data_IF_685276245898
#
_entry.id   IF_685276245898
#
_cell.length_a   1.000
_cell.length_b   1.000
_cell.length_c   1.000
_cell.angle_alpha   90.00
_cell.angle_beta   90.00
_cell.angle_gamma   90.00
#
_symmetry.space_group_name_H-M   'P 1'
#
loop_
_entity.id
_entity.type
_entity.pdbx_description
1 polymer ?
2 non-polymer ?
3 non-polymer ?
4 water ?
#
# COMPACT_ATOMS: atom_id res chain seq x y z
N UNK A 3 2.20 20.95 44.17
CA UNK A 3 1.04 21.81 44.56
C UNK A 3 0.49 21.23 45.84
N UNK A 4 -0.58 20.44 45.70
CA UNK A 4 -0.88 19.46 46.70
C UNK A 4 -0.46 18.16 46.05
N UNK A 5 0.71 17.67 46.46
CA UNK A 5 1.30 16.44 45.93
C UNK A 5 0.28 15.31 45.81
N UNK A 6 -0.62 15.25 46.80
CA UNK A 6 -1.78 14.34 46.78
C UNK A 6 -2.68 14.55 45.55
N UNK A 7 -3.11 15.79 45.33
CA UNK A 7 -4.00 16.11 44.21
C UNK A 7 -3.39 15.76 42.85
N UNK A 8 -2.09 16.04 42.69
CA UNK A 8 -1.39 15.70 41.45
C UNK A 8 -1.30 14.17 41.23
N UNK A 9 -0.93 13.42 42.26
CA UNK A 9 -0.82 11.97 42.08
C UNK A 9 -2.17 11.36 41.76
N UNK A 10 -3.22 11.91 42.37
CA UNK A 10 -4.62 11.56 42.08
C UNK A 10 -4.99 11.77 40.62
N UNK A 11 -4.66 12.95 40.08
CA UNK A 11 -4.96 13.22 38.69
C UNK A 11 -4.17 12.29 37.77
N UNK A 12 -2.86 12.10 38.00
CA UNK A 12 -2.12 11.12 37.20
C UNK A 12 -2.61 9.67 37.33
N UNK A 13 -3.06 9.29 38.52
CA UNK A 13 -3.74 7.99 38.65
C UNK A 13 -5.01 7.92 37.80
N UNK A 14 -5.89 8.90 37.92
CA UNK A 14 -7.12 9.01 37.14
C UNK A 14 -6.88 8.88 35.62
N UNK A 15 -5.87 9.63 35.14
CA UNK A 15 -5.47 9.57 33.75
C UNK A 15 -4.98 8.17 33.39
N UNK A 16 -4.13 7.58 34.23
CA UNK A 16 -3.63 6.25 33.90
C UNK A 16 -4.80 5.28 33.84
N UNK A 17 -5.73 5.37 34.80
CA UNK A 17 -6.90 4.52 34.84
C UNK A 17 -7.77 4.69 33.59
N UNK A 18 -8.01 5.93 33.15
CA UNK A 18 -8.73 6.18 31.90
C UNK A 18 -8.07 5.49 30.69
N UNK A 19 -6.74 5.56 30.61
CA UNK A 19 -6.01 4.92 29.49
C UNK A 19 -6.29 3.41 29.51
N UNK A 20 -6.13 2.77 30.67
CA UNK A 20 -6.42 1.33 30.80
C UNK A 20 -7.89 1.04 30.52
N UNK A 21 -8.80 1.90 30.99
CA UNK A 21 -10.22 1.70 30.68
C UNK A 21 -10.48 1.71 29.18
N UNK A 22 -9.82 2.61 28.47
CA UNK A 22 -9.93 2.70 27.02
C UNK A 22 -9.37 1.45 26.33
N UNK A 23 -8.28 0.93 26.87
CA UNK A 23 -7.69 -0.27 26.34
C UNK A 23 -8.67 -1.44 26.48
N UNK A 24 -9.25 -1.54 27.67
CA UNK A 24 -10.15 -2.63 28.03
C UNK A 24 -11.53 -2.54 27.33
N UNK A 25 -12.13 -1.35 27.34
CA UNK A 25 -13.51 -1.20 26.91
C UNK A 25 -13.71 -0.59 25.53
N UNK A 26 -12.71 0.08 24.98
CA UNK A 26 -12.78 0.46 23.56
C UNK A 26 -11.63 -0.16 22.75
N UNK A 27 -11.05 0.59 21.85
CA UNK A 27 -10.07 0.01 20.92
C UNK A 27 -8.69 0.59 21.13
N UNK A 28 -7.70 -0.01 20.46
CA UNK A 28 -6.31 0.45 20.57
C UNK A 28 -6.12 1.91 20.15
N UNK A 29 -6.79 2.29 19.06
CA UNK A 29 -6.68 3.61 18.50
C UNK A 29 -7.11 4.68 19.51
N UNK A 30 -8.19 4.43 20.24
CA UNK A 30 -8.67 5.35 21.28
C UNK A 30 -7.67 5.46 22.43
N UNK A 31 -7.21 4.30 22.88
CA UNK A 31 -6.18 4.16 23.91
C UNK A 31 -4.90 4.90 23.54
N UNK A 32 -4.38 4.63 22.35
CA UNK A 32 -3.14 5.22 21.87
C UNK A 32 -3.28 6.72 21.76
N UNK A 33 -4.42 7.20 21.26
CA UNK A 33 -4.69 8.62 21.07
C UNK A 33 -4.78 9.36 22.43
N UNK A 34 -5.39 8.70 23.41
CA UNK A 34 -5.48 9.24 24.77
C UNK A 34 -4.09 9.33 25.41
N UNK A 35 -3.34 8.23 25.38
CA UNK A 35 -1.97 8.19 25.91
C UNK A 35 -1.07 9.25 25.23
N UNK A 36 -1.15 9.38 23.91
CA UNK A 36 -0.33 10.36 23.17
C UNK A 36 -0.65 11.79 23.63
N UNK A 37 -1.93 12.14 23.54
CA UNK A 37 -2.32 13.53 23.82
C UNK A 37 -2.38 13.90 25.29
N UNK A 38 -2.38 12.90 26.17
CA UNK A 38 -2.21 13.17 27.60
C UNK A 38 -0.77 13.01 28.05
N UNK A 39 0.06 12.41 27.19
CA UNK A 39 1.49 12.26 27.46
C UNK A 39 1.79 11.33 28.61
N UNK A 40 1.06 10.22 28.67
CA UNK A 40 1.12 9.32 29.80
C UNK A 40 2.23 8.29 29.71
N UNK A 41 2.84 8.02 30.86
CA UNK A 41 3.73 6.88 31.02
C UNK A 41 2.89 5.71 31.53
N UNK A 42 2.78 4.65 30.74
CA UNK A 42 1.90 3.52 31.04
C UNK A 42 2.76 2.29 31.26
N UNK A 43 2.66 1.69 32.44
CA UNK A 43 3.33 0.42 32.73
C UNK A 43 2.88 -0.66 31.76
N UNK A 44 3.85 -1.30 31.11
CA UNK A 44 3.57 -2.37 30.16
C UNK A 44 3.27 -1.88 28.75
N UNK A 45 3.43 -0.57 28.51
CA UNK A 45 3.12 0.02 27.19
C UNK A 45 3.88 -0.64 26.06
N UNK A 46 5.15 -1.00 26.29
CA UNK A 46 5.94 -1.72 25.29
C UNK A 46 5.31 -3.04 24.85
N UNK A 47 4.81 -3.82 25.82
CA UNK A 47 4.16 -5.09 25.52
C UNK A 47 2.86 -4.85 24.76
N UNK A 48 2.12 -3.80 25.14
CA UNK A 48 0.84 -3.53 24.47
C UNK A 48 1.10 -3.14 23.02
N UNK A 49 2.16 -2.37 22.82
CA UNK A 49 2.57 -1.93 21.48
C UNK A 49 2.99 -3.13 20.62
N UNK A 50 3.70 -4.08 21.22
CA UNK A 50 4.10 -5.30 20.48
C UNK A 50 2.89 -6.14 20.09
N UNK A 51 1.90 -6.24 20.97
CA UNK A 51 0.70 -6.97 20.68
C UNK A 51 -0.01 -6.28 19.51
N UNK A 52 -0.11 -4.96 19.54
CA UNK A 52 -0.72 -4.26 18.41
C UNK A 52 0.08 -4.51 17.13
N UNK A 53 1.40 -4.46 17.22
CA UNK A 53 2.23 -4.64 16.04
C UNK A 53 1.98 -6.02 15.42
N UNK A 54 1.89 -7.05 16.25
CA UNK A 54 1.58 -8.39 15.74
C UNK A 54 0.18 -8.45 15.09
N UNK A 55 -0.80 -7.85 15.74
CA UNK A 55 -2.12 -7.62 15.11
C UNK A 55 -2.06 -6.94 13.75
N UNK A 56 -1.21 -5.92 13.63
CA UNK A 56 -1.06 -5.20 12.38
C UNK A 56 -0.49 -6.08 11.28
N UNK A 57 0.55 -6.84 11.61
CA UNK A 57 1.07 -7.92 10.70
C UNK A 57 -0.09 -8.84 10.24
N UNK A 58 -0.89 -9.32 11.19
CA UNK A 58 -1.96 -10.25 10.93
C UNK A 58 -2.93 -9.67 9.92
N UNK A 59 -3.30 -8.41 10.13
CA UNK A 59 -4.20 -7.70 9.23
C UNK A 59 -3.50 -7.50 7.86
N UNK A 60 -2.26 -7.06 7.91
CA UNK A 60 -1.45 -6.87 6.70
C UNK A 60 -1.33 -8.18 5.93
N UNK A 61 -1.24 -9.30 6.63
CA UNK A 61 -1.19 -10.61 5.96
C UNK A 61 -2.46 -10.96 5.23
N UNK A 62 -3.62 -10.75 5.85
CA UNK A 62 -4.88 -11.04 5.19
C UNK A 62 -5.15 -10.10 4.04
N UNK A 63 -4.70 -8.85 4.15
CA UNK A 63 -4.75 -7.93 3.02
C UNK A 63 -3.87 -8.47 1.91
N UNK A 64 -2.65 -8.83 2.27
CA UNK A 64 -1.70 -9.38 1.32
C UNK A 64 -2.31 -10.59 0.58
N UNK A 65 -2.91 -11.51 1.36
CA UNK A 65 -3.42 -12.78 0.82
C UNK A 65 -4.74 -12.63 0.04
N UNK A 66 -5.29 -11.43 0.04
CA UNK A 66 -6.46 -11.08 -0.78
C UNK A 66 -6.06 -10.08 -1.87
N UNK A 67 -4.75 -9.87 -2.00
CA UNK A 67 -4.13 -9.06 -3.05
C UNK A 67 -4.45 -7.57 -2.92
N UNK A 68 -4.69 -7.16 -1.68
CA UNK A 68 -4.76 -5.75 -1.32
C UNK A 68 -3.38 -5.25 -0.94
N UNK A 69 -2.47 -5.29 -1.91
CA UNK A 69 -1.03 -5.09 -1.64
C UNK A 69 -0.70 -3.71 -1.15
N UNK A 70 -1.42 -2.72 -1.70
CA UNK A 70 -1.26 -1.31 -1.31
C UNK A 70 -1.62 -1.06 0.14
N UNK A 71 -2.76 -1.59 0.57
CA UNK A 71 -3.13 -1.46 1.99
C UNK A 71 -2.24 -2.33 2.86
N UNK A 72 -1.94 -3.54 2.40
CA UNK A 72 -1.12 -4.45 3.17
C UNK A 72 0.19 -3.72 3.49
N UNK A 73 0.79 -3.05 2.49
CA UNK A 73 2.06 -2.33 2.68
C UNK A 73 1.95 -1.38 3.83
N UNK A 74 0.86 -0.63 3.85
CA UNK A 74 0.64 0.34 4.90
C UNK A 74 0.63 -0.30 6.31
N UNK A 75 -0.06 -1.43 6.49
CA UNK A 75 -0.07 -2.14 7.77
C UNK A 75 1.30 -2.65 8.20
N UNK A 76 2.04 -3.24 7.26
CA UNK A 76 3.37 -3.78 7.53
C UNK A 76 4.33 -2.69 7.93
N UNK A 77 4.32 -1.60 7.17
CA UNK A 77 5.09 -0.40 7.49
C UNK A 77 4.79 0.08 8.92
N UNK A 78 3.50 0.24 9.24
CA UNK A 78 3.10 0.63 10.58
C UNK A 78 3.58 -0.35 11.66
N UNK A 79 3.38 -1.66 11.43
CA UNK A 79 3.90 -2.70 12.35
C UNK A 79 5.41 -2.61 12.54
N UNK A 80 6.15 -2.46 11.44
CA UNK A 80 7.60 -2.36 11.47
C UNK A 80 8.02 -1.28 12.43
N UNK A 81 7.46 -0.08 12.25
CA UNK A 81 7.82 1.08 13.05
C UNK A 81 7.20 1.18 14.47
N UNK A 82 6.17 0.38 14.74
CA UNK A 82 5.54 0.40 16.07
C UNK A 82 6.34 -0.37 17.12
N UNK A 83 6.85 -1.56 16.75
CA UNK A 83 7.55 -2.44 17.70
C UNK A 83 9.05 -2.34 17.58
N UNK A 84 9.70 -2.81 18.65
CA UNK A 84 11.11 -3.13 18.62
C UNK A 84 11.30 -4.65 18.76
N UNK A 85 10.21 -5.40 18.61
CA UNK A 85 10.28 -6.86 18.58
C UNK A 85 10.93 -7.34 17.27
N UNK A 86 12.06 -8.06 17.40
CA UNK A 86 12.81 -8.56 16.23
C UNK A 86 11.98 -9.44 15.28
N UNK A 87 11.24 -10.39 15.86
CA UNK A 87 10.40 -11.24 15.05
C UNK A 87 9.41 -10.43 14.24
N UNK A 88 8.71 -9.52 14.91
CA UNK A 88 7.67 -8.72 14.29
C UNK A 88 8.29 -7.89 13.19
N UNK A 89 9.41 -7.22 13.52
CA UNK A 89 10.14 -6.40 12.53
C UNK A 89 10.61 -7.20 11.32
N UNK A 90 10.98 -8.45 11.55
CA UNK A 90 11.50 -9.31 10.50
C UNK A 90 10.37 -9.73 9.58
N UNK A 91 9.27 -10.16 10.17
CA UNK A 91 8.10 -10.58 9.40
C UNK A 91 7.54 -9.41 8.62
N UNK A 92 7.36 -8.26 9.29
CA UNK A 92 6.97 -7.02 8.60
C UNK A 92 7.84 -6.64 7.42
N UNK A 93 9.17 -6.59 7.62
CA UNK A 93 10.11 -6.23 6.59
C UNK A 93 10.04 -7.17 5.40
N UNK A 94 9.88 -8.46 5.67
CA UNK A 94 9.75 -9.48 4.62
C UNK A 94 8.52 -9.20 3.76
N UNK A 95 7.39 -8.97 4.42
CA UNK A 95 6.14 -8.78 3.71
C UNK A 95 6.13 -7.43 3.01
N UNK A 96 6.71 -6.41 3.66
CA UNK A 96 6.84 -5.07 3.05
C UNK A 96 7.51 -5.12 1.68
N UNK A 97 8.54 -5.93 1.57
CA UNK A 97 9.34 -5.97 0.35
C UNK A 97 8.62 -6.77 -0.72
N UNK A 98 7.85 -7.78 -0.28
CA UNK A 98 6.97 -8.52 -1.18
C UNK A 98 5.88 -7.61 -1.74
N UNK A 99 5.30 -6.78 -0.88
CA UNK A 99 4.28 -5.79 -1.31
C UNK A 99 4.88 -4.80 -2.28
N UNK A 100 6.11 -4.38 -2.03
CA UNK A 100 6.79 -3.47 -2.92
C UNK A 100 7.00 -4.11 -4.29
N UNK A 101 7.27 -5.42 -4.30
CA UNK A 101 7.45 -6.14 -5.57
C UNK A 101 6.14 -6.22 -6.34
N UNK A 102 5.06 -6.51 -5.63
CA UNK A 102 3.72 -6.62 -6.21
C UNK A 102 3.22 -5.31 -6.79
N UNK A 103 3.70 -4.20 -6.24
CA UNK A 103 3.25 -2.88 -6.62
C UNK A 103 4.24 -2.19 -7.56
N UNK A 104 5.35 -2.84 -7.85
CA UNK A 104 6.46 -2.24 -8.62
C UNK A 104 6.05 -1.89 -10.03
N UNK A 105 5.30 -2.77 -10.65
CA UNK A 105 5.10 -2.74 -12.11
C UNK A 105 6.31 -3.29 -12.88
N UNK A 106 7.51 -2.95 -12.43
CA UNK A 106 8.74 -3.26 -13.19
C UNK A 106 9.46 -4.52 -12.67
N UNK B 3 2.52 -22.25 -45.80
CA UNK B 3 2.63 -20.89 -45.19
C UNK B 3 3.30 -19.88 -46.13
N UNK B 4 2.87 -19.88 -47.39
CA UNK B 4 3.54 -19.12 -48.46
C UNK B 4 4.09 -17.76 -48.04
N UNK B 5 3.21 -16.83 -47.66
CA UNK B 5 3.63 -15.62 -46.96
C UNK B 5 2.79 -15.33 -45.70
N UNK B 6 2.23 -16.39 -45.13
CA UNK B 6 1.82 -16.41 -43.72
C UNK B 6 3.11 -16.40 -42.91
N UNK B 7 4.19 -16.93 -43.49
CA UNK B 7 5.51 -16.99 -42.87
C UNK B 7 6.12 -15.62 -42.73
N UNK B 8 6.04 -14.84 -43.80
CA UNK B 8 6.46 -13.44 -43.79
C UNK B 8 5.63 -12.63 -42.78
N UNK B 9 4.31 -12.68 -42.89
CA UNK B 9 3.40 -11.96 -41.99
C UNK B 9 3.61 -12.34 -40.52
N UNK B 10 3.90 -13.62 -40.27
CA UNK B 10 4.26 -14.12 -38.95
C UNK B 10 5.48 -13.47 -38.33
N UNK B 11 6.64 -13.56 -38.97
CA UNK B 11 7.82 -12.98 -38.31
C UNK B 11 7.65 -11.46 -38.15
N UNK B 12 6.89 -10.85 -39.07
CA UNK B 12 6.62 -9.40 -38.97
C UNK B 12 5.81 -9.09 -37.72
N UNK B 13 4.76 -9.90 -37.48
CA UNK B 13 3.97 -9.81 -36.25
C UNK B 13 4.83 -10.08 -35.01
N UNK B 14 5.65 -11.13 -35.08
CA UNK B 14 6.61 -11.47 -34.01
C UNK B 14 7.52 -10.32 -33.67
N UNK B 15 8.06 -9.67 -34.69
CA UNK B 15 8.89 -8.48 -34.52
C UNK B 15 8.12 -7.30 -33.91
N UNK B 16 6.91 -7.05 -34.38
CA UNK B 16 6.17 -5.94 -33.81
C UNK B 16 5.74 -6.24 -32.38
N UNK B 17 5.46 -7.51 -32.06
CA UNK B 17 5.24 -7.92 -30.67
C UNK B 17 6.43 -7.68 -29.74
N UNK B 18 7.66 -8.03 -30.14
CA UNK B 18 8.82 -7.73 -29.26
C UNK B 18 9.03 -6.23 -29.09
N UNK B 19 8.80 -5.46 -30.15
CA UNK B 19 8.84 -3.98 -30.06
C UNK B 19 7.86 -3.44 -29.02
N UNK B 20 6.62 -3.93 -29.08
CA UNK B 20 5.62 -3.56 -28.07
C UNK B 20 5.99 -4.05 -26.67
N UNK B 21 6.65 -5.21 -26.57
CA UNK B 21 7.11 -5.74 -25.28
C UNK B 21 8.24 -4.89 -24.71
N UNK B 22 9.17 -4.47 -25.57
CA UNK B 22 10.21 -3.53 -25.19
C UNK B 22 9.62 -2.20 -24.70
N UNK B 23 8.59 -1.70 -25.39
CA UNK B 23 7.92 -0.47 -24.97
C UNK B 23 7.25 -0.65 -23.61
N UNK B 24 6.60 -1.80 -23.42
CA UNK B 24 5.93 -2.04 -22.16
C UNK B 24 6.91 -2.35 -21.03
N UNK B 25 7.88 -3.22 -21.29
CA UNK B 25 8.70 -3.78 -20.20
C UNK B 25 10.11 -3.21 -20.04
N UNK B 26 10.57 -2.47 -21.05
CA UNK B 26 11.89 -1.84 -21.04
C UNK B 26 11.75 -0.33 -21.21
N UNK B 27 12.83 0.36 -21.62
CA UNK B 27 12.82 1.81 -21.80
C UNK B 27 12.39 2.20 -23.22
N UNK B 28 12.04 3.48 -23.40
CA UNK B 28 11.85 4.02 -24.74
C UNK B 28 13.08 3.79 -25.60
N UNK B 29 14.27 4.05 -25.06
CA UNK B 29 15.53 3.90 -25.81
C UNK B 29 15.71 2.51 -26.41
N UNK B 30 15.50 1.46 -25.62
CA UNK B 30 15.56 0.09 -26.10
C UNK B 30 14.55 -0.12 -27.22
N UNK B 31 13.29 0.27 -26.94
CA UNK B 31 12.19 0.18 -27.90
C UNK B 31 12.53 0.85 -29.23
N UNK B 32 12.92 2.12 -29.15
CA UNK B 32 13.36 2.89 -30.31
C UNK B 32 14.48 2.18 -31.08
N UNK B 33 15.49 1.68 -30.36
CA UNK B 33 16.63 0.99 -30.96
C UNK B 33 16.20 -0.24 -31.73
N UNK B 34 15.34 -1.04 -31.12
CA UNK B 34 14.82 -2.25 -31.74
C UNK B 34 14.07 -1.91 -33.04
N UNK B 35 13.21 -0.91 -32.95
CA UNK B 35 12.38 -0.50 -34.08
C UNK B 35 13.26 0.01 -35.23
N UNK B 36 14.24 0.82 -34.88
CA UNK B 36 15.23 1.35 -35.81
C UNK B 36 15.97 0.22 -36.51
N UNK B 37 16.59 -0.65 -35.72
CA UNK B 37 17.42 -1.73 -36.28
C UNK B 37 16.64 -2.82 -37.03
N UNK B 38 15.32 -2.92 -36.78
CA UNK B 38 14.49 -3.87 -37.54
C UNK B 38 13.69 -3.22 -38.67
N UNK B 39 13.61 -1.90 -38.66
CA UNK B 39 12.91 -1.16 -39.70
C UNK B 39 11.41 -1.35 -39.61
N UNK B 40 10.88 -1.38 -38.39
CA UNK B 40 9.47 -1.65 -38.16
C UNK B 40 8.60 -0.42 -38.34
N UNK B 41 7.41 -0.65 -38.91
CA UNK B 41 6.31 0.32 -38.92
C UNK B 41 5.36 -0.11 -37.81
N UNK B 42 5.34 0.66 -36.73
CA UNK B 42 4.52 0.33 -35.57
C UNK B 42 3.25 1.18 -35.58
N UNK B 43 2.08 0.53 -35.54
CA UNK B 43 0.81 1.22 -35.38
C UNK B 43 0.85 2.15 -34.16
N UNK B 44 0.65 3.45 -34.40
CA UNK B 44 0.60 4.44 -33.31
C UNK B 44 1.95 4.98 -32.90
N UNK B 45 2.99 4.67 -33.69
CA UNK B 45 4.34 5.16 -33.46
C UNK B 45 4.37 6.67 -33.32
N UNK B 46 3.54 7.36 -34.10
CA UNK B 46 3.54 8.83 -34.03
C UNK B 46 3.10 9.32 -32.67
N UNK B 47 2.07 8.69 -32.12
CA UNK B 47 1.62 9.03 -30.76
C UNK B 47 2.70 8.77 -29.70
N UNK B 48 3.38 7.62 -29.79
CA UNK B 48 4.41 7.26 -28.81
C UNK B 48 5.57 8.23 -28.89
N UNK B 49 5.89 8.64 -30.11
CA UNK B 49 6.92 9.66 -30.33
C UNK B 49 6.50 11.01 -29.73
N UNK B 50 5.24 11.39 -29.91
CA UNK B 50 4.74 12.65 -29.32
C UNK B 50 4.85 12.57 -27.79
N UNK B 51 4.45 11.44 -27.24
CA UNK B 51 4.54 11.25 -25.78
C UNK B 51 5.99 11.38 -25.32
N UNK B 52 6.90 10.73 -26.02
CA UNK B 52 8.30 10.80 -25.63
C UNK B 52 8.85 12.21 -25.76
N UNK B 53 8.46 12.93 -26.82
CA UNK B 53 8.91 14.31 -26.99
C UNK B 53 8.36 15.15 -25.85
N UNK B 54 7.13 14.89 -25.41
CA UNK B 54 6.57 15.67 -24.31
C UNK B 54 7.38 15.39 -23.05
N UNK B 55 7.76 14.13 -22.86
CA UNK B 55 8.56 13.75 -21.72
C UNK B 55 9.90 14.48 -21.76
N UNK B 56 10.54 14.54 -22.93
CA UNK B 56 11.80 15.27 -23.10
C UNK B 56 11.66 16.76 -22.78
N UNK B 57 10.53 17.33 -23.15
CA UNK B 57 10.29 18.73 -22.80
C UNK B 57 10.20 18.86 -21.27
N UNK B 58 9.42 18.00 -20.63
CA UNK B 58 9.33 18.03 -19.17
C UNK B 58 10.72 17.98 -18.55
N UNK B 59 11.56 17.05 -19.03
CA UNK B 59 12.94 16.88 -18.52
C UNK B 59 13.81 18.08 -18.80
N UNK B 60 13.67 18.64 -19.99
CA UNK B 60 14.41 19.86 -20.37
C UNK B 60 14.04 21.02 -19.48
N UNK B 61 12.76 21.10 -19.12
CA UNK B 61 12.26 22.08 -18.14
C UNK B 61 12.90 21.93 -16.77
N UNK B 62 12.95 20.69 -16.28
CA UNK B 62 13.69 20.33 -15.08
C UNK B 62 15.11 20.89 -15.12
N UNK B 63 15.86 20.54 -16.16
CA UNK B 63 17.24 21.03 -16.37
C UNK B 63 17.34 22.55 -16.40
N UNK B 64 16.44 23.18 -17.14
CA UNK B 64 16.33 24.64 -17.20
C UNK B 64 16.16 25.20 -15.78
N UNK B 65 15.29 24.57 -15.00
CA UNK B 65 15.02 25.01 -13.60
C UNK B 65 16.22 24.88 -12.64
N UNK B 66 17.16 23.99 -12.98
CA UNK B 66 18.36 23.80 -12.17
C UNK B 66 19.56 24.51 -12.82
N UNK B 67 19.27 25.39 -13.78
CA UNK B 67 20.26 26.20 -14.50
C UNK B 67 21.29 25.38 -15.30
N UNK B 68 20.83 24.29 -15.89
CA UNK B 68 21.62 23.53 -16.85
C UNK B 68 21.09 23.78 -18.26
N UNK B 69 21.38 24.98 -18.77
CA UNK B 69 20.78 25.46 -20.03
C UNK B 69 21.31 24.77 -21.31
N UNK B 70 22.54 24.30 -21.28
CA UNK B 70 23.08 23.48 -22.38
C UNK B 70 22.40 22.12 -22.46
N UNK B 71 22.25 21.47 -21.31
CA UNK B 71 21.53 20.19 -21.27
C UNK B 71 20.07 20.40 -21.63
N UNK B 72 19.46 21.47 -21.13
CA UNK B 72 18.07 21.72 -21.46
C UNK B 72 17.97 21.88 -22.99
N UNK B 73 18.88 22.66 -23.57
CA UNK B 73 18.88 22.90 -25.03
C UNK B 73 18.88 21.59 -25.83
N UNK B 74 19.70 20.66 -25.38
CA UNK B 74 19.81 19.32 -25.96
C UNK B 74 18.47 18.57 -25.88
N UNK B 75 17.84 18.57 -24.71
CA UNK B 75 16.53 17.93 -24.57
C UNK B 75 15.43 18.56 -25.46
N UNK B 76 15.33 19.89 -25.46
CA UNK B 76 14.31 20.58 -26.30
C UNK B 76 14.54 20.33 -27.80
N UNK B 77 15.82 20.34 -28.22
CA UNK B 77 16.20 20.00 -29.59
C UNK B 77 15.75 18.59 -29.99
N UNK B 78 16.04 17.61 -29.12
CA UNK B 78 15.60 16.26 -29.35
C UNK B 78 14.08 16.15 -29.40
N UNK B 79 13.37 16.82 -28.50
CA UNK B 79 11.90 16.92 -28.55
C UNK B 79 11.35 17.56 -29.84
N UNK B 80 11.95 18.68 -30.26
CA UNK B 80 11.61 19.35 -31.51
C UNK B 80 11.69 18.35 -32.65
N UNK B 81 12.76 17.53 -32.68
CA UNK B 81 13.01 16.68 -33.85
C UNK B 81 12.30 15.33 -33.87
N UNK B 82 11.87 14.87 -32.71
CA UNK B 82 11.37 13.53 -32.57
C UNK B 82 9.94 13.38 -33.09
N UNK B 83 9.15 14.43 -32.95
CA UNK B 83 7.70 14.36 -33.22
C UNK B 83 7.33 15.28 -34.36
N UNK B 84 6.21 15.00 -34.98
CA UNK B 84 5.64 15.86 -35.99
C UNK B 84 4.49 16.69 -35.39
N UNK B 85 4.32 16.60 -34.07
CA UNK B 85 3.25 17.29 -33.38
C UNK B 85 3.52 18.80 -33.28
N UNK B 86 2.60 19.59 -33.81
CA UNK B 86 2.79 21.03 -33.88
C UNK B 86 2.90 21.68 -32.51
N UNK B 87 2.11 21.20 -31.55
CA UNK B 87 2.18 21.69 -30.19
C UNK B 87 3.57 21.42 -29.60
N UNK B 88 4.04 20.18 -29.74
CA UNK B 88 5.34 19.80 -29.23
C UNK B 88 6.45 20.66 -29.85
N UNK B 89 6.41 20.83 -31.17
CA UNK B 89 7.36 21.70 -31.87
C UNK B 89 7.33 23.18 -31.42
N UNK B 90 6.13 23.76 -31.26
CA UNK B 90 6.00 25.16 -30.84
C UNK B 90 6.51 25.36 -29.38
N UNK B 91 6.18 24.41 -28.51
CA UNK B 91 6.65 24.49 -27.12
C UNK B 91 8.16 24.23 -27.02
N UNK B 92 8.65 23.24 -27.78
CA UNK B 92 10.10 22.95 -27.86
C UNK B 92 10.85 24.20 -28.28
N UNK B 93 10.37 24.85 -29.34
CA UNK B 93 10.95 26.08 -29.88
C UNK B 93 10.94 27.23 -28.86
N UNK B 94 9.81 27.40 -28.14
CA UNK B 94 9.72 28.38 -27.06
C UNK B 94 10.82 28.21 -26.01
N UNK B 95 10.98 26.98 -25.52
CA UNK B 95 11.99 26.70 -24.49
C UNK B 95 13.41 26.75 -25.03
N UNK B 96 13.58 26.44 -26.32
CA UNK B 96 14.89 26.55 -26.95
C UNK B 96 15.33 27.99 -26.99
N UNK B 97 14.39 28.87 -27.29
CA UNK B 97 14.69 30.29 -27.31
C UNK B 97 14.89 30.88 -25.92
N UNK B 98 14.23 30.34 -24.90
CA UNK B 98 14.55 30.79 -23.55
C UNK B 98 15.90 30.30 -23.04
N UNK B 99 16.33 29.10 -23.51
CA UNK B 99 17.71 28.63 -23.28
C UNK B 99 18.72 29.55 -23.93
N UNK B 100 18.46 29.95 -25.16
CA UNK B 100 19.36 30.87 -25.88
C UNK B 100 19.40 32.23 -25.19
N UNK B 101 18.28 32.64 -24.61
CA UNK B 101 18.15 33.85 -23.83
C UNK B 101 19.12 33.80 -22.65
N UNK B 102 19.06 32.71 -21.90
CA UNK B 102 19.95 32.58 -20.74
C UNK B 102 21.41 32.26 -21.09
N UNK B 103 21.65 31.65 -22.25
CA UNK B 103 23.02 31.39 -22.72
C UNK B 103 23.67 32.59 -23.38
N UNK B 104 22.90 33.66 -23.54
CA UNK B 104 23.33 34.84 -24.29
C UNK B 104 24.31 35.76 -23.55
N UNK B 105 25.10 35.16 -22.65
CA UNK B 105 26.06 35.93 -21.86
C UNK B 105 25.46 36.46 -20.57
N UNK C 4 -8.87 12.68 54.41
CA UNK C 4 -8.99 13.09 52.98
C UNK C 4 -9.94 12.16 52.23
N UNK C 5 -10.97 12.75 51.62
CA UNK C 5 -11.69 12.11 50.53
C UNK C 5 -10.70 11.84 49.42
N UNK C 6 -9.71 12.73 49.30
CA UNK C 6 -8.56 12.56 48.42
C UNK C 6 -7.76 11.28 48.71
N UNK C 7 -7.41 11.07 49.98
CA UNK C 7 -6.62 9.89 50.40
C UNK C 7 -7.38 8.60 50.13
N UNK C 8 -8.68 8.60 50.46
CA UNK C 8 -9.57 7.49 50.08
C UNK C 8 -9.64 7.33 48.54
N UNK C 9 -9.77 8.44 47.81
CA UNK C 9 -9.78 8.41 46.33
C UNK C 9 -8.54 7.75 45.78
N UNK C 10 -7.37 8.19 46.24
CA UNK C 10 -6.07 7.64 45.84
C UNK C 10 -6.03 6.13 46.00
N UNK C 11 -6.43 5.62 47.17
CA UNK C 11 -6.39 4.19 47.45
C UNK C 11 -7.29 3.41 46.50
N UNK C 12 -8.52 3.90 46.33
CA UNK C 12 -9.50 3.30 45.42
C UNK C 12 -8.95 3.26 43.98
N UNK C 13 -8.22 4.29 43.58
CA UNK C 13 -7.61 4.30 42.25
C UNK C 13 -6.45 3.31 42.20
N UNK C 14 -5.61 3.28 43.23
CA UNK C 14 -4.42 2.42 43.22
C UNK C 14 -4.80 0.96 43.12
N UNK C 15 -5.79 0.56 43.91
CA UNK C 15 -6.37 -0.77 43.84
C UNK C 15 -7.04 -1.04 42.48
N UNK C 16 -7.78 -0.07 41.94
CA UNK C 16 -8.38 -0.28 40.61
C UNK C 16 -7.29 -0.44 39.55
N UNK C 17 -6.23 0.36 39.65
CA UNK C 17 -5.10 0.27 38.75
C UNK C 17 -4.46 -1.12 38.81
N UNK C 18 -4.34 -1.68 40.01
CA UNK C 18 -3.76 -3.01 40.20
C UNK C 18 -4.64 -4.06 39.54
N UNK C 19 -5.96 -3.92 39.70
CA UNK C 19 -6.92 -4.84 39.11
C UNK C 19 -6.87 -4.81 37.60
N UNK C 20 -6.88 -3.61 37.03
CA UNK C 20 -6.75 -3.48 35.57
C UNK C 20 -5.44 -4.07 35.03
N UNK C 21 -4.34 -3.88 35.73
CA UNK C 21 -3.06 -4.44 35.26
C UNK C 21 -3.13 -5.96 35.32
N UNK C 22 -3.80 -6.49 36.33
CA UNK C 22 -3.95 -7.94 36.38
C UNK C 22 -4.82 -8.43 35.23
N UNK C 23 -5.90 -7.70 34.95
CA UNK C 23 -6.87 -8.07 33.93
C UNK C 23 -6.19 -8.10 32.56
N UNK C 24 -5.38 -7.08 32.28
CA UNK C 24 -4.76 -6.96 30.99
C UNK C 24 -3.60 -7.94 30.86
N UNK C 25 -2.75 -8.01 31.88
CA UNK C 25 -1.45 -8.68 31.73
C UNK C 25 -1.36 -10.07 32.32
N UNK C 26 -2.30 -10.43 33.17
CA UNK C 26 -2.25 -11.72 33.84
C UNK C 26 -3.49 -12.53 33.42
N UNK C 27 -3.76 -13.60 34.15
CA UNK C 27 -4.93 -14.44 33.90
C UNK C 27 -6.16 -13.84 34.55
N UNK C 28 -7.31 -14.05 33.91
CA UNK C 28 -8.57 -13.67 34.52
C UNK C 28 -8.66 -14.04 36.01
N UNK C 29 -8.32 -15.29 36.36
CA UNK C 29 -8.48 -15.74 37.74
C UNK C 29 -7.64 -14.95 38.76
N UNK C 30 -6.48 -14.46 38.32
CA UNK C 30 -5.67 -13.57 39.16
C UNK C 30 -6.37 -12.21 39.39
N UNK C 31 -6.92 -11.63 38.33
CA UNK C 31 -7.73 -10.42 38.42
C UNK C 31 -8.93 -10.70 39.33
N UNK C 32 -9.65 -11.78 39.04
CA UNK C 32 -10.83 -12.19 39.82
C UNK C 32 -10.48 -12.37 41.31
N UNK C 33 -9.39 -13.06 41.57
CA UNK C 33 -8.92 -13.27 42.93
C UNK C 33 -8.63 -11.96 43.66
N UNK C 34 -7.91 -11.07 42.99
CA UNK C 34 -7.61 -9.75 43.54
C UNK C 34 -8.88 -8.92 43.83
N UNK C 35 -9.79 -8.83 42.87
CA UNK C 35 -11.02 -8.05 43.05
C UNK C 35 -11.83 -8.60 44.24
N UNK C 36 -12.02 -9.92 44.27
CA UNK C 36 -12.75 -10.57 45.35
C UNK C 36 -12.10 -10.32 46.71
N UNK C 37 -10.77 -10.42 46.78
CA UNK C 37 -10.03 -10.30 48.06
C UNK C 37 -10.08 -8.89 48.61
N UNK C 38 -10.06 -7.92 47.70
CA UNK C 38 -10.10 -6.51 48.05
C UNK C 38 -11.53 -5.97 48.18
N UNK C 39 -12.51 -6.69 47.63
CA UNK C 39 -13.90 -6.25 47.61
C UNK C 39 -14.07 -5.03 46.74
N UNK C 40 -13.37 -5.05 45.62
CA UNK C 40 -13.27 -3.88 44.76
C UNK C 40 -14.37 -3.88 43.73
N UNK C 41 -15.11 -2.79 43.66
CA UNK C 41 -16.10 -2.64 42.62
C UNK C 41 -15.47 -2.09 41.33
N UNK C 42 -15.53 -2.90 40.29
CA UNK C 42 -15.01 -2.55 38.98
C UNK C 42 -16.18 -2.27 38.06
N UNK C 43 -16.21 -1.07 37.49
CA UNK C 43 -17.28 -0.73 36.55
C UNK C 43 -17.21 -1.61 35.32
N UNK C 44 -18.32 -2.26 34.99
CA UNK C 44 -18.42 -3.08 33.80
C UNK C 44 -17.87 -4.48 34.02
N UNK C 45 -17.71 -4.87 35.29
CA UNK C 45 -17.21 -6.18 35.70
C UNK C 45 -17.91 -7.38 35.04
N UNK C 46 -19.23 -7.29 34.89
CA UNK C 46 -20.00 -8.38 34.27
C UNK C 46 -19.57 -8.69 32.81
N UNK C 47 -18.88 -7.74 32.18
CA UNK C 47 -18.43 -7.91 30.80
C UNK C 47 -17.02 -8.54 30.70
N UNK C 48 -16.26 -8.50 31.77
CA UNK C 48 -14.81 -8.73 31.67
C UNK C 48 -14.33 -10.19 31.50
N UNK C 49 -15.10 -11.16 32.00
CA UNK C 49 -14.75 -12.56 31.74
C UNK C 49 -14.85 -12.88 30.24
N UNK C 50 -15.99 -12.57 29.63
CA UNK C 50 -16.16 -12.86 28.19
C UNK C 50 -15.25 -12.01 27.29
N UNK C 51 -15.04 -10.74 27.65
CA UNK C 51 -14.09 -9.87 26.99
C UNK C 51 -12.67 -10.44 27.04
N UNK C 52 -12.30 -10.99 28.19
CA UNK C 52 -10.99 -11.62 28.29
C UNK C 52 -10.89 -12.82 27.37
N UNK C 53 -11.91 -13.67 27.36
CA UNK C 53 -11.85 -14.84 26.49
C UNK C 53 -11.70 -14.40 25.02
N UNK C 54 -12.49 -13.40 24.64
CA UNK C 54 -12.42 -12.83 23.29
C UNK C 54 -11.02 -12.29 22.96
N UNK C 55 -10.41 -11.56 23.90
CA UNK C 55 -9.07 -11.01 23.67
C UNK C 55 -8.02 -12.12 23.60
N UNK C 56 -8.25 -13.19 24.37
CA UNK C 56 -7.37 -14.38 24.31
C UNK C 56 -7.41 -15.00 22.90
N UNK C 57 -8.60 -15.16 22.34
CA UNK C 57 -8.75 -15.70 20.99
C UNK C 57 -8.14 -14.76 19.99
N UNK C 58 -8.39 -13.47 20.17
CA UNK C 58 -7.86 -12.42 19.26
C UNK C 58 -6.33 -12.47 19.21
N UNK C 59 -5.70 -12.54 20.36
CA UNK C 59 -4.24 -12.59 20.47
C UNK C 59 -3.69 -13.94 20.04
N UNK C 60 -4.39 -15.02 20.40
CA UNK C 60 -4.08 -16.36 19.87
C UNK C 60 -4.10 -16.37 18.34
N UNK C 61 -5.08 -15.72 17.75
CA UNK C 61 -5.21 -15.59 16.29
C UNK C 61 -4.10 -14.79 15.65
N UNK C 62 -3.66 -13.72 16.29
CA UNK C 62 -2.51 -12.99 15.80
C UNK C 62 -1.25 -13.86 15.80
N UNK C 63 -1.07 -14.66 16.85
CA UNK C 63 0.02 -15.62 16.86
C UNK C 63 -0.16 -16.70 15.78
N UNK C 64 -1.39 -17.20 15.67
CA UNK C 64 -1.75 -18.21 14.67
C UNK C 64 -1.36 -17.72 13.27
N UNK C 65 -1.70 -16.47 12.98
CA UNK C 65 -1.51 -15.92 11.63
C UNK C 65 -0.05 -15.56 11.38
N UNK C 66 0.74 -15.45 12.45
CA UNK C 66 2.20 -15.32 12.32
C UNK C 66 2.89 -16.68 12.50
N UNK C 67 2.09 -17.74 12.31
CA UNK C 67 2.58 -19.14 12.29
C UNK C 67 3.33 -19.54 13.56
N UNK C 68 2.85 -19.00 14.69
CA UNK C 68 3.33 -19.43 15.99
C UNK C 68 2.24 -20.23 16.67
N UNK C 69 2.10 -21.48 16.23
CA UNK C 69 1.02 -22.33 16.68
C UNK C 69 1.21 -22.82 18.10
N UNK C 70 2.46 -23.06 18.44
CA UNK C 70 2.80 -23.49 19.77
C UNK C 70 2.45 -22.40 20.77
N UNK C 71 2.86 -21.16 20.46
CA UNK C 71 2.53 -20.04 21.33
C UNK C 71 1.03 -19.84 21.40
N UNK C 72 0.40 -19.86 20.22
CA UNK C 72 -1.04 -19.63 20.09
C UNK C 72 -1.86 -20.60 20.91
N UNK C 73 -1.44 -21.87 20.97
CA UNK C 73 -2.23 -22.90 21.66
C UNK C 73 -2.65 -22.48 23.08
N UNK C 74 -1.72 -21.88 23.82
CA UNK C 74 -1.96 -21.50 25.21
C UNK C 74 -3.16 -20.53 25.26
N UNK C 75 -3.22 -19.60 24.32
CA UNK C 75 -4.23 -18.59 24.29
C UNK C 75 -5.58 -19.23 24.03
N UNK C 76 -5.62 -20.14 23.05
CA UNK C 76 -6.85 -20.85 22.71
C UNK C 76 -7.37 -21.75 23.82
N UNK C 77 -6.45 -22.54 24.41
CA UNK C 77 -6.67 -23.34 25.62
C UNK C 77 -7.26 -22.45 26.71
N UNK C 78 -6.62 -21.30 26.94
CA UNK C 78 -7.09 -20.42 28.00
C UNK C 78 -8.50 -19.88 27.74
N UNK C 79 -8.80 -19.56 26.49
CA UNK C 79 -10.11 -19.01 26.14
C UNK C 79 -11.22 -20.06 26.22
N UNK C 80 -10.90 -21.25 25.77
CA UNK C 80 -11.85 -22.35 25.75
C UNK C 80 -12.31 -22.70 27.19
N UNK C 81 -11.36 -22.66 28.13
CA UNK C 81 -11.65 -22.94 29.55
C UNK C 81 -12.27 -21.76 30.30
N UNK C 82 -12.05 -20.55 29.80
CA UNK C 82 -12.57 -19.36 30.45
C UNK C 82 -14.00 -18.98 30.06
N UNK C 83 -14.37 -19.17 28.80
CA UNK C 83 -15.68 -18.71 28.33
C UNK C 83 -16.84 -19.59 28.75
N UNK C 84 -17.98 -18.96 28.99
CA UNK C 84 -19.23 -19.65 29.26
C UNK C 84 -20.08 -19.63 28.00
N UNK C 85 -19.55 -19.02 26.94
CA UNK C 85 -20.24 -18.86 25.67
C UNK C 85 -19.92 -20.04 24.75
N UNK C 86 -20.92 -20.91 24.57
CA UNK C 86 -20.93 -22.02 23.61
C UNK C 86 -20.22 -21.73 22.27
N UNK C 87 -20.59 -20.62 21.64
CA UNK C 87 -20.05 -20.25 20.33
C UNK C 87 -18.56 -19.93 20.41
N UNK C 88 -18.17 -19.14 21.40
CA UNK C 88 -16.75 -18.75 21.46
C UNK C 88 -15.89 -19.90 22.00
N UNK C 89 -16.45 -20.76 22.86
CA UNK C 89 -15.82 -22.07 23.14
C UNK C 89 -15.49 -22.81 21.83
N UNK C 90 -16.44 -22.86 20.90
CA UNK C 90 -16.22 -23.61 19.64
C UNK C 90 -15.18 -22.95 18.76
N UNK C 91 -15.13 -21.61 18.75
CA UNK C 91 -14.10 -20.87 18.00
C UNK C 91 -12.73 -21.19 18.59
N UNK C 92 -12.61 -21.01 19.91
CA UNK C 92 -11.40 -21.42 20.65
C UNK C 92 -10.98 -22.86 20.35
N UNK C 93 -11.94 -23.78 20.48
CA UNK C 93 -11.74 -25.17 20.17
C UNK C 93 -11.28 -25.41 18.72
N UNK C 94 -11.89 -24.72 17.76
CA UNK C 94 -11.49 -24.80 16.35
C UNK C 94 -10.03 -24.53 16.23
N UNK C 95 -9.64 -23.36 16.71
CA UNK C 95 -8.26 -22.90 16.66
C UNK C 95 -7.30 -23.80 17.43
N UNK C 96 -7.67 -24.22 18.63
CA UNK C 96 -6.85 -25.15 19.40
C UNK C 96 -6.56 -26.43 18.61
N UNK C 97 -7.58 -27.00 17.98
CA UNK C 97 -7.37 -28.22 17.19
C UNK C 97 -6.44 -27.98 15.99
N UNK C 98 -6.58 -26.81 15.36
CA UNK C 98 -5.69 -26.39 14.26
C UNK C 98 -4.26 -26.29 14.76
N UNK C 99 -4.06 -25.74 15.96
CA UNK C 99 -2.71 -25.68 16.52
C UNK C 99 -2.12 -27.07 16.79
N UNK C 100 -2.90 -27.95 17.40
CA UNK C 100 -2.49 -29.32 17.64
C UNK C 100 -2.16 -30.02 16.32
N UNK C 101 -2.96 -29.79 15.30
CA UNK C 101 -2.64 -30.37 13.99
C UNK C 101 -1.25 -29.95 13.51
N UNK C 102 -0.91 -28.68 13.72
CA UNK C 102 0.39 -28.15 13.30
C UNK C 102 1.54 -28.73 14.12
N UNK C 103 1.32 -28.86 15.43
CA UNK C 103 2.26 -29.54 16.33
C UNK C 103 2.51 -31.00 15.94
N UNK C 104 1.45 -31.66 15.47
CA UNK C 104 1.49 -33.07 15.07
C UNK C 104 1.98 -33.23 13.62
N UNK C 105 2.31 -32.11 12.99
CA UNK C 105 2.87 -32.11 11.64
C UNK C 105 1.86 -32.26 10.53
N UNK C 106 0.63 -31.77 10.75
CA UNK C 106 -0.42 -31.78 9.74
C UNK C 106 -0.92 -30.37 9.45
N UNK D 4 -1.54 -26.76 -40.68
CA UNK D 4 -1.29 -25.29 -40.54
C UNK D 4 -1.26 -24.76 -39.10
N UNK D 5 -0.16 -25.01 -38.40
CA UNK D 5 0.09 -24.35 -37.15
C UNK D 5 0.39 -22.86 -37.40
N UNK D 6 0.74 -22.50 -38.64
CA UNK D 6 1.02 -21.09 -38.96
C UNK D 6 -0.22 -20.19 -38.87
N UNK D 7 -1.37 -20.70 -39.33
CA UNK D 7 -2.62 -19.93 -39.29
C UNK D 7 -3.09 -19.72 -37.86
N UNK D 8 -3.05 -20.79 -37.06
CA UNK D 8 -3.29 -20.73 -35.64
C UNK D 8 -2.30 -19.84 -34.88
N UNK D 9 -1.00 -19.99 -35.16
CA UNK D 9 0.03 -19.12 -34.54
C UNK D 9 -0.14 -17.66 -34.92
N UNK D 10 -0.56 -17.41 -36.16
CA UNK D 10 -0.85 -16.07 -36.64
C UNK D 10 -1.99 -15.40 -35.86
N UNK D 11 -3.06 -16.15 -35.60
CA UNK D 11 -4.21 -15.65 -34.85
C UNK D 11 -3.81 -15.29 -33.41
N UNK D 12 -3.10 -16.20 -32.74
CA UNK D 12 -2.58 -15.96 -31.38
C UNK D 12 -1.91 -14.59 -31.38
N UNK D 13 -0.93 -14.44 -32.26
CA UNK D 13 -0.17 -13.22 -32.45
C UNK D 13 -1.04 -11.98 -32.71
N UNK D 14 -2.06 -12.13 -33.56
CA UNK D 14 -2.97 -11.03 -33.92
C UNK D 14 -3.75 -10.57 -32.69
N UNK D 15 -4.22 -11.54 -31.92
CA UNK D 15 -4.92 -11.26 -30.66
C UNK D 15 -3.99 -10.66 -29.60
N UNK D 16 -2.73 -11.12 -29.56
CA UNK D 16 -1.78 -10.62 -28.57
C UNK D 16 -1.45 -9.18 -28.90
N UNK D 17 -1.27 -8.91 -30.19
CA UNK D 17 -1.04 -7.54 -30.68
C UNK D 17 -2.14 -6.59 -30.27
N UNK D 18 -3.39 -6.99 -30.48
CA UNK D 18 -4.56 -6.16 -30.14
C UNK D 18 -4.58 -5.87 -28.65
N UNK D 19 -4.30 -6.90 -27.85
CA UNK D 19 -4.18 -6.80 -26.40
C UNK D 19 -3.10 -5.78 -26.02
N UNK D 20 -1.93 -5.90 -26.62
CA UNK D 20 -0.85 -4.93 -26.32
C UNK D 20 -1.22 -3.51 -26.70
N UNK D 21 -1.88 -3.39 -27.85
CA UNK D 21 -2.30 -2.10 -28.36
C UNK D 21 -3.32 -1.48 -27.43
N UNK D 22 -4.26 -2.30 -26.95
CA UNK D 22 -5.24 -1.85 -25.94
C UNK D 22 -4.52 -1.40 -24.70
N UNK D 23 -3.57 -2.21 -24.24
CA UNK D 23 -2.83 -1.88 -23.02
C UNK D 23 -2.11 -0.55 -23.13
N UNK D 24 -1.46 -0.30 -24.27
CA UNK D 24 -0.69 0.90 -24.48
C UNK D 24 -1.58 2.12 -24.70
N UNK D 25 -2.63 1.97 -25.52
CA UNK D 25 -3.29 3.13 -26.07
C UNK D 25 -4.66 3.37 -25.49
N UNK D 26 -5.21 2.35 -24.85
CA UNK D 26 -6.57 2.44 -24.32
C UNK D 26 -6.51 2.39 -22.80
N UNK D 27 -7.64 2.13 -22.13
CA UNK D 27 -7.65 2.05 -20.68
C UNK D 27 -7.35 0.64 -20.24
N UNK D 28 -6.83 0.50 -19.01
CA UNK D 28 -6.50 -0.79 -18.48
C UNK D 28 -7.68 -1.75 -18.52
N UNK D 29 -8.87 -1.27 -18.16
CA UNK D 29 -10.04 -2.16 -18.21
C UNK D 29 -10.42 -2.61 -19.62
N UNK D 30 -10.13 -1.79 -20.64
CA UNK D 30 -10.34 -2.24 -22.03
C UNK D 30 -9.41 -3.41 -22.33
N UNK D 31 -8.14 -3.23 -22.00
CA UNK D 31 -7.15 -4.29 -22.11
C UNK D 31 -7.53 -5.56 -21.31
N UNK D 32 -7.84 -5.39 -20.02
CA UNK D 32 -8.37 -6.43 -19.15
C UNK D 32 -9.57 -7.19 -19.71
N UNK D 33 -10.59 -6.46 -20.16
CA UNK D 33 -11.79 -7.06 -20.74
C UNK D 33 -11.49 -7.88 -21.99
N UNK D 34 -10.59 -7.38 -22.82
CA UNK D 34 -10.18 -8.10 -24.02
C UNK D 34 -9.45 -9.42 -23.72
N UNK D 35 -8.44 -9.35 -22.85
CA UNK D 35 -7.68 -10.54 -22.45
C UNK D 35 -8.61 -11.63 -21.83
N UNK D 36 -9.47 -11.24 -20.88
CA UNK D 36 -10.50 -12.12 -20.30
C UNK D 36 -11.39 -12.76 -21.37
N UNK D 37 -11.99 -11.93 -22.23
CA UNK D 37 -12.96 -12.40 -23.24
C UNK D 37 -12.30 -13.26 -24.32
N UNK D 38 -11.00 -13.06 -24.55
CA UNK D 38 -10.26 -13.86 -25.51
C UNK D 38 -9.47 -15.02 -24.90
N UNK D 39 -9.33 -15.04 -23.57
CA UNK D 39 -8.52 -16.05 -22.88
C UNK D 39 -7.04 -16.03 -23.22
N UNK D 40 -6.45 -14.84 -23.28
CA UNK D 40 -5.04 -14.70 -23.60
C UNK D 40 -4.13 -14.76 -22.38
N UNK D 41 -3.02 -15.48 -22.51
CA UNK D 41 -2.03 -15.52 -21.44
C UNK D 41 -0.87 -14.56 -21.72
N UNK D 42 -0.98 -13.32 -21.23
CA UNK D 42 0.06 -12.31 -21.40
C UNK D 42 1.18 -12.52 -20.38
N UNK D 43 2.42 -12.60 -20.87
CA UNK D 43 3.57 -12.72 -19.98
C UNK D 43 3.87 -11.37 -19.34
N UNK D 44 4.06 -11.38 -18.02
CA UNK D 44 4.22 -10.14 -17.25
C UNK D 44 2.89 -9.53 -16.83
N UNK D 45 1.79 -10.26 -17.03
CA UNK D 45 0.43 -9.75 -16.77
C UNK D 45 0.21 -9.11 -15.41
N UNK D 46 0.82 -9.70 -14.38
CA UNK D 46 0.67 -9.23 -13.02
C UNK D 46 1.27 -7.83 -12.82
N UNK D 47 2.24 -7.48 -13.64
CA UNK D 47 2.91 -6.19 -13.53
C UNK D 47 2.07 -5.06 -14.13
N UNK D 48 1.16 -5.43 -15.03
CA UNK D 48 0.60 -4.44 -15.97
C UNK D 48 -0.28 -3.35 -15.35
N UNK D 49 -1.08 -3.70 -14.36
CA UNK D 49 -1.97 -2.72 -13.71
C UNK D 49 -1.19 -1.59 -13.06
N UNK D 50 -0.19 -1.92 -12.26
CA UNK D 50 0.59 -0.85 -11.63
C UNK D 50 1.54 -0.09 -12.58
N UNK D 51 2.08 -0.78 -13.59
CA UNK D 51 2.85 -0.11 -14.66
C UNK D 51 1.95 0.92 -15.34
N UNK D 52 0.71 0.53 -15.55
CA UNK D 52 -0.28 1.36 -16.23
C UNK D 52 -0.50 2.62 -15.39
N UNK D 53 -0.60 2.44 -14.07
CA UNK D 53 -0.93 3.57 -13.20
C UNK D 53 0.27 4.50 -13.13
N UNK D 54 1.47 3.93 -13.05
CA UNK D 54 2.72 4.74 -13.08
C UNK D 54 2.94 5.47 -14.37
N UNK D 55 2.50 4.86 -15.47
CA UNK D 55 2.63 5.51 -16.76
C UNK D 55 1.58 6.65 -16.91
N UNK D 56 0.39 6.48 -16.31
CA UNK D 56 -0.65 7.52 -16.27
C UNK D 56 -0.15 8.72 -15.47
N UNK D 57 0.46 8.46 -14.32
CA UNK D 57 1.10 9.53 -13.55
C UNK D 57 2.18 10.22 -14.37
N UNK D 58 3.06 9.44 -15.01
CA UNK D 58 4.21 9.97 -15.73
C UNK D 58 3.73 10.88 -16.88
N UNK D 59 2.72 10.42 -17.62
CA UNK D 59 2.21 11.14 -18.78
C UNK D 59 1.35 12.31 -18.34
N UNK D 60 0.61 12.11 -17.24
CA UNK D 60 -0.10 13.21 -16.57
C UNK D 60 0.86 14.35 -16.20
N UNK D 61 2.00 14.02 -15.58
CA UNK D 61 3.01 15.02 -15.21
C UNK D 61 3.59 15.72 -16.42
N UNK D 62 3.76 14.99 -17.52
CA UNK D 62 4.29 15.60 -18.75
C UNK D 62 3.34 16.63 -19.35
N UNK D 63 2.04 16.33 -19.26
CA UNK D 63 1.00 17.26 -19.65
C UNK D 63 0.94 18.41 -18.67
N UNK D 64 1.04 18.12 -17.37
CA UNK D 64 1.12 19.16 -16.36
C UNK D 64 2.27 20.14 -16.67
N UNK D 65 3.42 19.59 -17.00
CA UNK D 65 4.62 20.39 -17.22
C UNK D 65 4.62 21.17 -18.53
N UNK D 66 3.75 20.76 -19.46
CA UNK D 66 3.52 21.53 -20.70
C UNK D 66 2.23 22.38 -20.56
N UNK D 67 1.80 22.52 -19.31
CA UNK D 67 0.73 23.46 -18.94
C UNK D 67 -0.59 23.10 -19.59
N UNK D 68 -0.80 21.82 -19.81
CA UNK D 68 -2.10 21.30 -20.23
C UNK D 68 -2.81 20.64 -19.08
N UNK D 69 -3.29 21.47 -18.19
CA UNK D 69 -3.94 21.05 -16.96
C UNK D 69 -5.28 20.33 -17.16
N UNK D 70 -6.06 20.81 -18.13
CA UNK D 70 -7.33 20.16 -18.47
C UNK D 70 -7.08 18.77 -18.98
N UNK D 71 -6.06 18.63 -19.84
CA UNK D 71 -5.71 17.31 -20.36
C UNK D 71 -5.17 16.41 -19.26
N UNK D 72 -4.27 16.95 -18.45
CA UNK D 72 -3.59 16.17 -17.41
C UNK D 72 -4.60 15.62 -16.42
N UNK D 73 -5.66 16.36 -16.16
CA UNK D 73 -6.69 15.92 -15.19
C UNK D 73 -7.15 14.48 -15.47
N UNK D 74 -7.37 14.14 -16.75
CA UNK D 74 -7.85 12.80 -17.11
C UNK D 74 -6.86 11.70 -16.69
N UNK D 75 -5.58 11.94 -16.91
CA UNK D 75 -4.52 10.98 -16.58
C UNK D 75 -4.44 10.76 -15.09
N UNK D 76 -4.45 11.86 -14.34
CA UNK D 76 -4.37 11.81 -12.88
C UNK D 76 -5.56 11.11 -12.23
N UNK D 77 -6.74 11.40 -12.74
CA UNK D 77 -7.98 10.78 -12.29
C UNK D 77 -7.95 9.27 -12.54
N UNK D 78 -7.53 8.90 -13.75
CA UNK D 78 -7.40 7.48 -14.06
C UNK D 78 -6.39 6.80 -13.15
N UNK D 79 -5.28 7.46 -12.91
CA UNK D 79 -4.22 6.85 -12.08
C UNK D 79 -4.73 6.60 -10.67
N UNK D 80 -5.44 7.59 -10.14
CA UNK D 80 -6.00 7.57 -8.79
C UNK D 80 -6.95 6.38 -8.63
N UNK D 81 -7.72 6.11 -9.69
CA UNK D 81 -8.76 5.09 -9.67
C UNK D 81 -8.28 3.70 -10.07
N UNK D 82 -7.11 3.65 -10.72
CA UNK D 82 -6.58 2.38 -11.20
C UNK D 82 -5.65 1.74 -10.19
N UNK D 83 -4.73 2.51 -9.63
CA UNK D 83 -3.66 2.03 -8.77
C UNK D 83 -4.14 1.54 -7.41
N UNK D 84 -3.50 0.49 -6.89
CA UNK D 84 -3.69 0.00 -5.51
C UNK D 84 -2.73 0.67 -4.53
N UNK D 85 -1.77 1.41 -5.08
CA UNK D 85 -0.65 1.99 -4.38
C UNK D 85 -1.07 3.33 -3.77
N UNK D 86 -1.10 3.40 -2.44
CA UNK D 86 -1.55 4.62 -1.73
C UNK D 86 -0.70 5.85 -2.08
N UNK D 87 0.57 5.67 -2.36
CA UNK D 87 1.44 6.78 -2.73
C UNK D 87 1.09 7.32 -4.12
N UNK D 88 0.84 6.45 -5.09
CA UNK D 88 0.41 7.02 -6.36
C UNK D 88 -1.00 7.62 -6.28
N UNK D 89 -1.83 7.14 -5.34
CA UNK D 89 -3.12 7.78 -5.09
C UNK D 89 -2.87 9.17 -4.51
N UNK D 90 -1.94 9.28 -3.55
CA UNK D 90 -1.58 10.58 -2.98
C UNK D 90 -0.98 11.54 -4.00
N UNK D 91 -0.12 11.04 -4.88
CA UNK D 91 0.45 11.87 -5.94
C UNK D 91 -0.63 12.31 -6.92
N UNK D 92 -1.52 11.39 -7.30
CA UNK D 92 -2.61 11.70 -8.25
C UNK D 92 -3.52 12.77 -7.68
N UNK D 93 -3.89 12.60 -6.40
CA UNK D 93 -4.83 13.50 -5.77
C UNK D 93 -4.21 14.89 -5.66
N UNK D 94 -2.90 14.93 -5.48
CA UNK D 94 -2.17 16.18 -5.35
C UNK D 94 -2.21 16.91 -6.67
N UNK D 95 -1.85 16.21 -7.74
CA UNK D 95 -1.84 16.83 -9.06
C UNK D 95 -3.27 17.18 -9.52
N UNK D 96 -4.25 16.36 -9.15
CA UNK D 96 -5.65 16.65 -9.48
C UNK D 96 -6.04 17.98 -8.88
N UNK D 97 -5.73 18.17 -7.61
CA UNK D 97 -6.03 19.41 -6.93
C UNK D 97 -5.29 20.59 -7.60
N UNK D 98 -4.06 20.38 -8.03
CA UNK D 98 -3.33 21.43 -8.75
C UNK D 98 -4.01 21.79 -10.09
N UNK D 99 -4.45 20.77 -10.81
CA UNK D 99 -5.15 20.99 -12.08
C UNK D 99 -6.47 21.72 -11.87
N UNK D 100 -7.20 21.35 -10.81
CA UNK D 100 -8.46 22.03 -10.48
C UNK D 100 -8.21 23.52 -10.12
N UNK D 101 -7.11 23.80 -9.44
CA UNK D 101 -6.75 25.20 -9.12
C UNK D 101 -6.38 26.00 -10.38
N UNK D 102 -5.72 25.35 -11.33
CA UNK D 102 -5.40 25.98 -12.60
C UNK D 102 -6.67 26.30 -13.42
N UNK D 103 -7.61 25.35 -13.44
CA UNK D 103 -8.91 25.56 -14.09
C UNK D 103 -9.66 26.74 -13.47
N UNK D 104 -9.46 26.95 -12.17
CA UNK D 104 -10.17 28.00 -11.42
C UNK D 104 -9.62 29.42 -11.65
N UNK D 105 -8.53 29.53 -12.41
CA UNK D 105 -7.75 30.76 -12.45
C UNK D 105 -6.63 30.57 -11.46
N UNK D 106 -6.99 30.44 -10.19
CA UNK D 106 -6.16 29.79 -9.14
C UNK D 106 -6.83 29.74 -7.77
X LIG E 1 -1.17 -16.77 28.58
X LIG E 1 -2.07 -16.04 27.77
X LIG E 1 -1.78 -14.55 27.97
X LIG E 1 -2.60 -14.09 29.05
X LIG E 1 -2.41 -12.71 29.39
X LIG E 1 -2.80 -11.83 28.21
X LIG E 1 -4.21 -11.99 28.06
X LIG E 1 -4.67 -11.81 26.72
X LIG E 1 -5.20 -10.40 26.48
X LIG E 1 -6.28 -10.09 27.36
X LIG E 1 -6.31 -8.68 27.59
X LIG E 1 -7.73 -8.26 27.93
X LIG E 1 -7.83 -6.84 27.88
X LIG F 1 5.52 2.44 -16.65
X LIG F 1 6.29 2.04 -17.81
X LIG F 1 5.61 2.55 -19.08
X LIG F 1 4.92 1.49 -19.73
X LIG F 1 3.67 1.17 -19.11
X LIG F 1 2.62 0.86 -20.16
X LIG F 1 1.57 1.82 -20.16
X LIG F 1 1.52 2.52 -21.39
X LIG F 1 0.21 3.25 -21.55
X LIG F 1 -0.05 4.09 -20.43
X LIG F 1 -0.05 5.46 -20.81
X LIG F 1 -1.33 6.11 -20.34
X LIG F 1 -2.44 5.54 -21.04
X LIG F 1 -2.74 6.23 -22.23
X LIG F 1 -4.22 6.05 -22.50
X LIG F 1 -4.97 6.71 -21.48
X LIG F 1 -4.64 8.09 -21.31
X LIG F 1 -5.58 8.80 -20.33
X LIG F 1 -6.80 9.17 -21.00
#
# INVERSE_FOLDING_TARGET
GSHMNLAVKLTRMEKTLKAYELYIFSDYENFENYVKKEGLKIEGMELLKEKKARSLIAEGKDLFETANYGEALVFFEKALNLSDNEEIKKIASFYLEECRKKLAGD
GSHMNLAVKLTRMEKTLKAYELYIFSDYENFENYVKKEGLKIEGMELLKEKKARSLIAEGKDLFETANYGEALVFFEKALNLSDNEEIKKIASFYLEECRKKLAGD
GSHMNLAVKLTRMEKTLKAYELYIFSDYENFENYVKKEGLKIEGMELLKEKKARSLIAEGKDLFETANYGEALVFFEKALNLSDNEEIKKIASFYLEECRKKLAGD
GSHMNLAVKLTRMEKTLKAYELYIFSDYENFENYVKKEGLKIEGMELLKEKKARSLIAEGKDLFETANYGEALVFFEKALNLSDNEEIKKIASFYLEECRKKLAGD
PG4 O1 C1 C2 O2 C3 C4 O3 C5 C6 O4 C7 C8 O5
P6G O1 C2 C3 O4 C5 C6 O7 C8 C9 O10 C11 C12 O13 C14 C15 O16 C17 C18 O19
#
